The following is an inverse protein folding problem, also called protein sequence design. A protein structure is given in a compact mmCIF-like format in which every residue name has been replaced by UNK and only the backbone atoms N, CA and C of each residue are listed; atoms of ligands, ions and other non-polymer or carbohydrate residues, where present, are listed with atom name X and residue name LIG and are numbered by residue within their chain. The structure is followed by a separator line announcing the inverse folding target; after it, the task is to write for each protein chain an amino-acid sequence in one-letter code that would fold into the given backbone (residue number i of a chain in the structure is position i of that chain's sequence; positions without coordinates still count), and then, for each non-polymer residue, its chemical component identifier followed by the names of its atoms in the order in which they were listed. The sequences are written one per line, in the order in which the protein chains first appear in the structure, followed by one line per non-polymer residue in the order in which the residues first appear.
data_IF_514256193046
#
_entry.id   IF_514256193046
#
_cell.length_a   1.000
_cell.length_b   1.000
_cell.length_c   1.000
_cell.angle_alpha   90.00
_cell.angle_beta   90.00
_cell.angle_gamma   90.00
#
_symmetry.space_group_name_H-M   'P 1'
#
loop_
_entity.id
_entity.type
_entity.pdbx_description
1 polymer ?
#
# COMPACT_ATOMS: atom_id res chain seq x y z
N UNK A 1 7.32 16.94 10.45
CA UNK A 1 7.08 15.26 9.35
C UNK A 1 6.19 14.95 8.88
N UNK A 2 5.20 14.43 7.99
CA UNK A 2 3.83 14.38 7.29
C UNK A 2 3.35 13.15 7.93
N UNK A 3 2.14 13.52 7.96
CA UNK A 3 1.19 12.39 8.08
C UNK A 3 1.02 10.94 7.24
N UNK A 4 1.05 10.11 7.43
CA UNK A 4 0.44 8.73 6.58
C UNK A 4 -0.70 8.56 6.51
N UNK A 5 -1.16 8.05 5.48
CA UNK A 5 -2.36 7.52 5.13
C UNK A 5 -2.37 5.83 5.05
N UNK A 6 -3.45 5.41 4.73
CA UNK A 6 -4.36 3.76 4.98
C UNK A 6 -5.30 4.28 4.14
N UNK A 7 -5.60 2.98 3.31
CA UNK A 7 -6.70 3.05 2.02
C UNK A 7 -7.58 2.19 3.11
N UNK A 8 -8.87 2.62 3.42
CA UNK A 8 -10.05 1.38 3.83
C UNK A 8 -11.06 1.43 2.88
N UNK A 9 -11.86 -0.07 2.83
CA UNK A 9 -12.87 -0.58 2.28
C UNK A 9 -14.02 -0.67 3.72
N UNK A 10 -15.06 0.47 3.39
CA UNK A 10 -16.06 0.14 4.69
C UNK A 10 -16.79 -1.05 4.81
N UNK A 11 -17.45 -1.52 2.64
CA UNK A 11 -18.03 -2.43 2.57
C UNK A 11 -17.63 -3.59 2.87
N UNK A 12 -16.77 -3.82 2.73
CA UNK A 12 -15.64 -5.28 3.22
C UNK A 12 -14.87 -5.41 4.06
N UNK A 13 -14.81 -4.41 5.24
CA UNK A 13 -14.15 -4.51 6.49
C UNK A 13 -12.64 -4.74 6.15
N UNK A 14 -11.92 -4.52 5.12
CA UNK A 14 -10.68 -4.20 4.21
C UNK A 14 -9.65 -3.03 4.51
N UNK A 15 -8.94 -3.52 4.57
CA UNK A 15 -7.74 -2.00 4.68
C UNK A 15 -6.73 -2.54 3.49
N UNK A 16 -6.15 -1.26 3.53
CA UNK A 16 -4.18 -1.23 2.66
C UNK A 16 -3.57 -0.35 3.97
N UNK A 17 -2.46 -0.99 4.21
CA UNK A 17 -1.48 -0.26 4.58
C UNK A 17 -0.59 -0.13 3.77
N UNK A 18 0.36 1.52 3.94
CA UNK A 18 0.98 1.93 3.02
C UNK A 18 2.42 2.11 4.30
N UNK A 19 2.67 1.60 5.15
CA UNK A 19 4.02 1.90 6.71
C UNK A 19 5.00 1.38 5.89
N UNK A 20 4.94 0.08 5.24
CA UNK A 20 6.09 -0.63 4.69
C UNK A 20 6.45 -0.56 3.15
N UNK A 21 5.38 0.07 2.53
CA UNK A 21 5.70 0.49 1.06
C UNK A 21 6.40 1.83 1.13
N UNK A 22 6.94 1.97 -0.47
CA UNK A 22 8.07 3.61 -0.53
C UNK A 22 7.10 4.61 -0.39
N UNK A 23 6.10 5.07 -0.42
CA UNK A 23 5.19 5.96 -0.13
C UNK A 23 3.93 5.71 0.68
N UNK A 24 3.86 7.14 1.53
CA UNK A 24 2.81 6.98 2.47
C UNK A 24 2.06 7.79 2.92
N UNK A 25 2.78 8.89 2.12
CA UNK A 25 1.89 11.01 2.15
C UNK A 25 1.68 10.60 1.30
N UNK A 26 0.02 11.57 1.47
CA UNK A 26 -0.24 12.36 0.18
C UNK A 26 -0.05 12.68 -1.17
N UNK A 27 1.65 13.34 -0.62
CA UNK A 27 2.29 13.67 -1.98
C UNK A 27 3.10 12.24 -2.89
N UNK A 28 3.54 11.24 -1.68
CA UNK A 28 4.35 10.58 -2.02
C UNK A 28 3.32 9.34 -2.66
N UNK A 29 2.03 9.14 -2.27
CA UNK A 29 1.39 8.42 -2.69
C UNK A 29 0.93 8.48 -4.17
N UNK A 30 0.26 9.86 -4.59
CA UNK A 30 -0.02 10.41 -5.88
C UNK A 30 0.95 10.47 -6.41
N UNK A 31 2.67 10.77 -6.01
CA UNK A 31 3.54 10.49 -7.20
C UNK A 31 4.47 9.03 -7.35
N UNK A 32 3.97 8.38 -6.20
CA UNK A 32 5.20 7.03 -6.48
C UNK A 32 3.83 6.01 -7.52
N UNK A 33 4.73 5.53 -8.45
CA UNK A 33 4.42 4.80 -8.95
C UNK A 33 3.66 3.17 -8.65
N UNK A 34 4.30 2.86 -7.44
CA UNK A 34 4.29 1.19 -6.94
C UNK A 34 2.59 1.52 -6.61
N UNK A 35 2.52 2.79 -5.21
CA UNK A 35 1.07 3.04 -4.46
C UNK A 35 0.37 3.15 -5.13
N UNK A 36 0.56 4.38 -6.16
CA UNK A 36 -0.54 4.79 -7.14
C UNK A 36 -0.85 3.42 -7.78
N UNK A 37 -0.59 2.53 -8.38
CA UNK A 37 -0.81 1.24 -9.12
C UNK A 37 -1.54 0.39 -7.85
N UNK A 38 -0.87 0.36 -6.72
CA UNK A 38 -1.81 -0.40 -5.69
C UNK A 38 -2.94 0.13 -5.24
N UNK A 39 -3.02 1.39 -5.24
CA UNK A 39 -5.20 1.91 -4.96
C UNK A 39 -5.48 1.99 -6.84
N UNK A 40 -5.04 2.28 -7.50
CA UNK A 40 -5.85 2.04 -8.58
C UNK A 40 -6.57 0.75 -8.67
N UNK A 41 -5.59 -0.55 -8.94
CA UNK A 41 -5.55 -1.61 -8.90
C UNK A 41 -7.51 -2.22 -7.96
N UNK A 42 -7.04 -2.04 -6.25
CA UNK A 42 -7.80 -2.54 -5.46
C UNK A 42 -9.05 -1.12 -6.09
N UNK A 43 -9.05 -0.16 -6.05
CA UNK A 43 -10.56 0.51 -6.47
C UNK A 43 -11.01 0.16 -7.44
N UNK A 44 -10.19 -0.61 -8.99
CA UNK A 44 -10.97 -1.14 -9.92
C UNK A 44 -11.32 -2.45 -9.68
N UNK A 45 -10.78 -3.38 -8.76
CA UNK A 45 -11.51 -4.66 -8.26
C UNK A 45 -12.45 -4.38 -7.30
N UNK A 46 -12.87 -3.01 -6.79
CA UNK A 46 -13.36 -2.88 -5.91
C UNK A 46 -14.54 -2.14 -6.06
N UNK A 47 -15.11 -1.68 -7.67
CA UNK A 47 -16.04 -0.63 -8.53
C UNK A 47 -17.48 -0.36 -7.40
N UNK A 48 -17.59 -0.09 -6.87
CA UNK A 48 -18.75 0.70 -6.04
C UNK A 48 -19.03 0.63 -4.45
N UNK A 49 -17.83 0.38 -4.03
CA UNK A 49 -17.46 0.05 -2.46
C UNK A 49 -17.23 1.57 -2.04
N UNK A 50 -17.41 1.72 -0.61
CA UNK A 50 -17.00 2.25 0.42
C UNK A 50 -15.78 2.52 0.37
N UNK A 51 -14.88 3.23 -0.48
CA UNK A 51 -13.37 3.09 -0.42
C UNK A 51 -12.85 4.55 0.01
N UNK A 52 -12.25 4.73 1.16
CA UNK A 52 -11.62 6.13 1.45
C UNK A 52 -10.54 5.92 1.89
N UNK A 53 -9.35 7.07 1.58
CA UNK A 53 -7.88 7.56 2.60
C UNK A 53 -8.64 8.41 4.26
N UNK A 54 -7.61 7.55 4.87
CA UNK A 54 -7.92 8.43 5.99
C UNK A 54 -6.35 8.44 6.49
N UNK A 55 -6.15 9.23 7.31
CA UNK A 55 -5.15 9.04 8.11
C UNK A 55 -4.91 7.78 9.09
N UNK A 56 -3.41 7.35 9.12
CA UNK A 56 -2.95 6.24 9.97
C UNK A 56 -3.77 6.20 11.42
N UNK A 57 -3.35 7.44 11.88
CA UNK A 57 -3.79 7.64 13.55
C UNK A 57 -5.15 7.42 13.27
N UNK A 58 -6.25 7.70 12.64
CA UNK A 58 -7.60 7.53 13.05
C UNK A 58 -8.20 5.96 12.39
N UNK A 59 -7.09 5.57 11.68
CA UNK A 59 -7.74 4.01 11.41
C UNK A 59 -8.28 3.16 12.75
N UNK A 60 -9.41 3.15 12.94
CA UNK A 60 -9.66 1.67 14.23
C UNK A 60 -9.50 0.20 13.71
N UNK A 61 -9.39 -0.35 14.39
CA UNK A 61 -8.60 -1.69 14.64
C UNK A 61 -9.81 -2.95 14.29
N UNK A 62 -9.53 -3.52 14.21
CA UNK A 62 -10.68 -4.40 13.32
C UNK A 62 -10.85 -4.50 11.86
N UNK A 63 -10.31 -3.60 10.83
CA UNK A 63 -10.03 -3.87 9.52
C UNK A 63 -9.10 -5.32 9.24
N UNK A 64 -9.48 -5.89 7.58
CA UNK A 64 -8.37 -6.85 7.59
C UNK A 64 -7.30 -6.26 6.62
N UNK A 65 -6.16 -6.60 7.07
CA UNK A 65 -4.85 -5.89 5.97
C UNK A 65 -4.83 -7.29 5.41
N UNK A 66 -5.29 -6.20 3.40
CA UNK A 66 -5.35 -7.17 2.14
C UNK A 66 -4.02 -6.51 1.59
N UNK A 67 -3.49 -5.78 2.15
CA UNK A 67 -2.00 -5.18 1.08
C UNK A 67 -1.10 -5.96 0.81
N UNK A 68 -0.19 -7.13 1.63
CA UNK A 68 0.32 -8.23 0.64
C UNK A 68 -1.11 -9.21 -0.31
N UNK A 69 -2.12 -9.30 -0.27
CA UNK A 69 -2.69 -9.74 -1.13
C UNK A 69 -2.73 -8.57 -2.29
N UNK A 70 -3.26 -7.88 -2.53
CA UNK A 70 -3.48 -6.49 -3.31
C UNK A 70 -1.49 -6.68 -4.13
N UNK A 71 -0.51 -6.87 -3.56
CA UNK A 71 0.94 -6.71 -3.72
C UNK A 71 1.07 -8.04 -4.66
N UNK A 72 0.85 -9.32 -4.11
CA UNK A 72 1.06 -10.66 -5.22
C UNK A 72 -0.21 -11.05 -6.12
N UNK A 73 -1.05 -9.96 -6.26
CA UNK A 73 -1.60 -9.95 -7.83
C UNK A 73 -1.73 -8.94 -8.42
N UNK A 74 -0.60 -7.89 -8.19
CA UNK A 74 -0.12 -7.11 -9.26
C UNK A 74 1.31 -7.55 -9.61
N UNK A 75 2.00 -8.37 -8.50
CA UNK A 75 3.21 -9.19 -9.12
C UNK A 75 2.48 -10.00 -9.78
N UNK A 76 1.98 -11.26 -9.66
CA UNK A 76 1.07 -12.19 -10.53
C UNK A 76 0.93 -11.55 -12.18
N UNK A 77 0.35 -10.17 -11.86
CA UNK A 77 -0.26 -9.64 -13.37
C UNK A 77 0.69 -8.98 -13.99
N UNK A 78 2.49 -8.96 -13.51
CA UNK A 78 3.75 -8.56 -14.58
C UNK A 78 3.04 -6.91 -14.32
N UNK A 79 2.55 -6.16 -13.52
CA UNK A 79 2.15 -4.77 -12.91
C UNK A 79 3.73 -4.30 -12.14
N UNK A 80 3.50 -4.71 -11.04
CA UNK A 80 5.46 -4.58 -10.18
C UNK A 80 5.24 -5.72 -9.90
N UNK A 81 7.36 -5.32 -9.35
CA UNK A 81 8.30 -6.41 -9.65
C UNK A 81 8.38 -6.31 -7.62
N UNK A 82 8.36 -7.32 -6.81
CA UNK A 82 9.45 -7.10 -6.03
C UNK A 82 11.03 -7.46 -6.22
N UNK A 83 11.59 -6.52 -5.62
CA UNK A 83 13.01 -6.95 -5.19
C UNK A 83 13.44 -6.53 -3.55
N UNK A 84 12.79 -7.27 -3.16
CA UNK A 84 13.00 -7.65 -1.42
C UNK A 84 12.82 -6.67 -0.74
N UNK A 85 13.44 -7.25 0.33
CA UNK A 85 13.17 -6.31 2.04
C UNK A 85 14.51 -5.13 2.03
N UNK A 86 14.37 -3.88 2.50
CA UNK A 86 16.02 -2.94 2.80
C UNK A 86 15.22 -2.59 4.29
N UNK A 87 16.20 -3.17 5.19
CA UNK A 87 16.20 -2.92 6.22
C UNK A 87 16.99 -1.96 6.98
N UNK A 88 15.98 -0.92 7.62
CA UNK A 88 16.78 -0.10 8.05
C UNK A 88 17.75 0.29 9.08
N UNK A 89 16.96 -0.64 9.89
CA UNK A 89 18.68 -0.74 10.89
C UNK A 89 18.43 -2.39 11.26
N UNK A 90 19.59 -2.65 11.47
CA UNK A 90 19.44 -4.47 11.45
C UNK A 90 19.07 -4.97 12.97
N UNK A 91 19.17 -4.18 13.67
CA UNK A 91 18.58 -4.05 14.95
C UNK A 91 16.66 -4.47 15.50
N UNK A 92 16.38 -3.75 14.66
CA UNK A 92 15.11 -3.55 14.26
C UNK A 92 14.38 -3.80 13.47
N UNK A 93 14.22 -5.52 13.24
CA UNK A 93 14.40 -5.93 11.99
C UNK A 93 12.60 -5.49 11.07
N UNK A 94 11.96 -4.93 12.28
CA UNK A 94 10.15 -4.35 11.82
C UNK A 94 10.25 -3.14 11.49
N UNK A 95 11.47 -2.37 11.31
CA UNK A 95 11.51 -1.06 10.51
C UNK A 95 12.62 -1.44 9.04
N UNK A 96 11.24 -1.98 8.46
CA UNK A 96 11.81 -2.05 7.28
C UNK A 96 10.78 -1.15 5.83
N UNK A 97 11.44 -1.32 4.43
CA UNK A 97 10.42 -0.80 3.26
C UNK A 97 10.89 -2.03 2.44
N UNK A 98 9.40 -2.30 1.70
CA UNK A 98 10.04 -3.43 0.62
C UNK A 98 9.78 -2.70 -0.42
N UNK A 99 11.12 -3.17 -1.33
CA UNK A 99 11.44 -2.64 -2.44
C UNK A 99 10.71 -2.74 -3.78
N UNK A 100 9.63 -2.60 -4.19
CA UNK A 100 8.20 -2.84 -4.68
C UNK A 100 8.63 -1.91 -6.12
N UNK A 101 8.78 -1.95 -7.66
CA UNK A 101 9.11 -1.24 -8.28
C UNK A 101 7.75 -1.69 -9.70
N UNK A 102 7.14 -0.63 -10.14
CA UNK A 102 6.10 -0.44 -11.29
C UNK A 102 7.31 -0.86 -12.41
N UNK A 103 6.74 -1.93 -13.23
CA UNK A 103 7.60 -2.79 -14.21
C UNK A 103 7.49 -1.79 -15.74
N UNK A 104 6.26 -0.58 -15.69
CA UNK A 104 6.55 -0.17 -16.81
C UNK A 104 7.19 1.50 -16.77
N UNK A 105 7.99 2.01 -15.51
CA UNK A 105 8.80 2.36 -15.20
C UNK A 105 10.22 2.14 -15.41
N UNK A 106 10.93 2.45 -16.79
CA UNK A 106 12.03 2.77 -17.20
C UNK A 106 12.95 3.21 -16.40
#
# INVERSE_FOLDING_TARGET
MGQGFVLINKSKNELISFSHLPASKAKELTGNPVTAAITTWYLLKNIGDQICFIEEENAEDGYRDVTNIIIDDLILNNIIEDNGIDVFDPSEPEVFMRRLRNVWMI
#
